data_IF_261404576897
#
_entry.id   IF_261404576897
#
_cell.length_a   1.000
_cell.length_b   1.000
_cell.length_c   1.000
_cell.angle_alpha   90.00
_cell.angle_beta   90.00
_cell.angle_gamma   90.00
#
_symmetry.space_group_name_H-M   'P 1'
#
loop_
_entity.id
_entity.type
_entity.pdbx_description
1 polymer ?
#
# COMPACT_ATOMS: atom_id res chain seq x y z
N UNK A 1 -20.16 -4.64 36.98
CA UNK A 1 -21.21 -5.34 36.71
C UNK A 1 -22.00 -5.41 35.23
N UNK A 2 -22.42 -3.62 35.05
CA UNK A 2 -22.98 -3.07 33.87
C UNK A 2 -21.89 -3.00 32.49
N UNK A 3 -20.28 -3.53 32.79
CA UNK A 3 -19.34 -3.09 31.85
C UNK A 3 -19.41 -4.80 31.14
N UNK A 4 -19.51 -5.61 32.10
CA UNK A 4 -19.16 -6.97 31.37
C UNK A 4 -20.58 -7.36 30.64
N UNK A 5 -21.80 -7.13 30.99
CA UNK A 5 -22.76 -7.12 30.13
C UNK A 5 -22.81 -6.49 29.36
N UNK A 6 -22.30 -5.44 28.85
CA UNK A 6 -22.02 -4.73 27.62
C UNK A 6 -20.94 -5.46 26.41
N UNK A 7 -20.06 -5.75 27.60
CA UNK A 7 -18.69 -6.39 26.46
C UNK A 7 -19.55 -8.46 26.23
N UNK A 8 -19.94 -8.41 27.01
CA UNK A 8 -20.59 -10.28 26.07
C UNK A 8 -21.63 -10.00 25.52
N UNK A 9 -22.40 -8.68 25.35
CA UNK A 9 -23.53 -8.35 24.48
C UNK A 9 -22.66 -8.15 22.92
N UNK A 10 -21.50 -7.50 23.20
CA UNK A 10 -21.11 -7.26 22.07
C UNK A 10 -20.50 -8.33 21.54
N UNK A 11 -19.89 -9.71 22.27
CA UNK A 11 -19.40 -10.76 22.02
C UNK A 11 -20.39 -11.59 21.38
N UNK A 12 -21.41 -11.26 21.70
CA UNK A 12 -22.22 -12.28 20.74
C UNK A 12 -23.19 -11.92 19.73
N UNK A 13 -23.16 -10.62 19.47
CA UNK A 13 -23.84 -9.60 18.66
C UNK A 13 -22.39 -9.92 16.96
N UNK A 14 -21.27 -10.38 17.51
CA UNK A 14 -20.48 -10.39 16.32
C UNK A 14 -19.98 -11.68 16.12
N UNK A 15 -20.44 -12.47 16.75
CA UNK A 15 -20.91 -14.05 16.45
C UNK A 15 -21.15 -15.01 15.47
N UNK A 16 -20.73 -15.41 14.56
CA UNK A 16 -20.74 -15.99 13.23
C UNK A 16 -21.78 -17.14 13.29
N UNK A 17 -22.73 -17.49 13.47
CA UNK A 17 -23.41 -18.76 13.72
C UNK A 17 -23.19 -20.03 13.18
N UNK A 18 -22.77 -19.42 11.42
CA UNK A 18 -22.91 -20.77 10.69
C UNK A 18 -21.18 -21.22 10.45
N UNK A 19 -20.07 -20.75 11.31
CA UNK A 19 -18.84 -20.68 10.45
C UNK A 19 -18.13 -21.30 11.97
N UNK A 20 -17.24 -22.55 11.44
CA UNK A 20 -15.78 -22.42 12.69
C UNK A 20 -14.93 -21.25 12.75
N UNK A 21 -14.29 -21.49 13.59
CA UNK A 21 -12.99 -20.23 13.87
C UNK A 21 -11.84 -21.37 12.95
N UNK A 22 -11.11 -20.50 12.39
CA UNK A 22 -10.35 -21.13 12.05
C UNK A 22 -9.00 -21.48 13.23
N UNK A 23 -8.94 -22.74 12.81
CA UNK A 23 -8.16 -23.66 13.90
C UNK A 23 -6.90 -24.90 13.25
N UNK A 24 -6.07 -25.27 14.18
CA UNK A 24 -5.74 -26.10 13.96
C UNK A 24 -6.54 -27.63 13.47
N UNK A 25 -6.23 -28.29 12.73
CA UNK A 25 -6.95 -29.64 12.52
C UNK A 25 -5.93 -30.20 13.53
N UNK A 26 -4.89 -30.67 13.68
CA UNK A 26 -4.13 -31.14 14.67
C UNK A 26 -3.19 -30.48 15.27
N UNK A 27 -3.78 -30.30 16.56
CA UNK A 27 -2.98 -29.51 17.65
C UNK A 27 -1.80 -30.16 18.12
N UNK A 28 -0.94 -31.39 18.06
CA UNK A 28 0.22 -31.34 18.11
C UNK A 28 1.31 -31.23 17.13
N UNK A 29 1.26 -30.67 15.83
CA UNK A 29 1.85 -30.35 15.04
C UNK A 29 1.74 -28.41 15.30
N UNK A 30 2.94 -28.15 15.84
CA UNK A 30 3.24 -26.65 16.18
C UNK A 30 3.90 -26.07 14.61
N UNK A 31 4.49 -26.64 13.34
CA UNK A 31 5.26 -26.33 12.41
C UNK A 31 4.78 -27.08 11.47
N UNK A 32 4.88 -27.04 10.11
CA UNK A 32 4.67 -27.82 8.67
C UNK A 32 6.17 -27.57 8.15
N UNK A 33 6.90 -27.41 8.84
CA UNK A 33 8.41 -27.32 8.02
C UNK A 33 8.92 -28.42 7.22
N UNK A 34 8.37 -29.54 7.73
CA UNK A 34 8.58 -30.77 7.28
C UNK A 34 7.96 -31.24 6.13
N UNK A 35 6.81 -30.60 5.49
CA UNK A 35 6.50 -30.92 4.20
C UNK A 35 7.09 -29.80 3.27
N UNK A 36 7.71 -30.72 2.41
CA UNK A 36 8.15 -29.60 1.01
C UNK A 36 7.04 -29.22 0.55
N UNK A 37 5.48 -29.56 0.31
CA UNK A 37 4.69 -29.18 -0.67
C UNK A 37 4.18 -27.48 0.04
N UNK A 38 4.44 -27.51 1.11
CA UNK A 38 4.04 -26.11 1.77
C UNK A 38 4.70 -24.81 1.65
N UNK A 39 4.96 -23.62 1.05
CA UNK A 39 5.46 -22.41 1.34
C UNK A 39 5.59 -22.22 2.85
N UNK A 40 6.68 -21.58 2.77
CA UNK A 40 7.06 -20.83 4.10
C UNK A 40 5.79 -19.86 4.28
N UNK A 41 5.64 -19.19 3.99
CA UNK A 41 4.25 -18.26 3.66
C UNK A 41 2.90 -18.96 4.51
N UNK A 42 2.93 -20.19 3.99
CA UNK A 42 1.95 -21.03 4.36
C UNK A 42 2.27 -21.64 5.64
N UNK A 43 3.32 -21.58 5.98
CA UNK A 43 3.78 -22.18 7.63
C UNK A 43 3.86 -20.96 8.32
N UNK A 44 4.28 -19.97 8.10
CA UNK A 44 4.21 -18.92 8.81
C UNK A 44 2.78 -18.31 9.42
N UNK A 45 1.78 -18.90 8.10
CA UNK A 45 0.18 -18.43 8.66
C UNK A 45 -0.44 -19.67 9.54
N UNK A 46 0.23 -21.08 9.34
CA UNK A 46 -0.04 -21.70 9.89
C UNK A 46 0.36 -21.68 11.56
N UNK A 47 1.32 -21.07 11.81
CA UNK A 47 1.84 -21.08 13.12
C UNK A 47 1.28 -19.97 14.28
N UNK A 48 0.69 -18.91 13.20
CA UNK A 48 -0.01 -18.08 13.49
C UNK A 48 -1.02 -18.40 13.88
N UNK A 49 -1.99 -19.18 13.19
CA UNK A 49 -3.36 -19.71 13.45
C UNK A 49 -3.47 -20.51 14.52
N UNK A 50 -1.98 -21.54 14.97
CA UNK A 50 -1.93 -22.27 16.15
C UNK A 50 -1.48 -21.26 17.65
N UNK A 51 -0.57 -20.59 17.49
CA UNK A 51 -0.46 -19.55 18.72
C UNK A 51 -1.98 -19.06 18.80
N UNK A 52 -2.88 -18.50 18.03
CA UNK A 52 -3.74 -17.72 18.60
C UNK A 52 -5.03 -18.82 19.26
N UNK A 53 -4.69 -19.85 18.50
CA UNK A 53 -5.77 -21.10 19.20
C UNK A 53 -5.24 -21.57 20.29
N UNK A 54 -4.35 -21.95 20.64
CA UNK A 54 -3.66 -22.38 21.78
C UNK A 54 -3.71 -20.57 23.27
N UNK A 55 -3.96 -19.56 22.68
CA UNK A 55 -3.53 -18.41 23.21
C UNK A 55 -4.92 -18.48 23.58
N UNK A 56 -5.97 -18.46 23.44
CA UNK A 56 -7.44 -18.08 22.72
C UNK A 56 -8.09 -19.31 24.18
N UNK A 57 -7.15 -20.35 24.89
CA UNK A 57 -7.84 -21.53 26.17
C UNK A 57 -6.85 -21.12 27.04
N UNK A 58 -5.82 -20.68 26.64
CA UNK A 58 -4.63 -20.20 28.05
C UNK A 58 -5.36 -19.13 29.04
N UNK A 59 -4.66 -18.90 30.46
CA UNK A 59 -5.00 -18.07 31.41
C UNK A 59 -4.42 -16.77 30.80
N UNK A 60 -5.23 -15.57 31.14
CA UNK A 60 -4.89 -14.56 31.05
C UNK A 60 -3.38 -13.96 31.95
N UNK A 61 -2.69 -13.21 31.23
CA UNK A 61 -1.48 -12.75 31.72
C UNK A 61 -1.98 -11.73 32.79
N UNK A 62 -0.79 -11.59 33.55
CA UNK A 62 -1.36 -10.68 34.99
C UNK A 62 -0.06 -10.10 34.86
N UNK A 63 -0.80 -8.36 34.50
CA UNK A 63 0.63 -7.60 34.70
C UNK A 63 0.81 -6.25 35.47
N UNK A 64 1.24 -6.07 36.40
CA UNK A 64 1.48 -5.07 36.83
C UNK A 64 2.03 -3.74 36.34
N UNK A 65 0.95 -2.63 36.55
CA UNK A 65 1.21 -1.45 35.75
C UNK A 65 1.15 0.04 36.86
N UNK A 66 2.60 0.27 37.11
CA UNK A 66 3.10 1.37 37.59
C UNK A 66 2.87 2.89 36.39
N UNK A 67 2.46 3.63 37.31
CA UNK A 67 1.87 5.03 36.17
C UNK A 67 2.96 6.04 37.46
N UNK A 68 4.06 6.77 37.30
CA UNK A 68 4.46 7.79 37.89
C UNK A 68 4.00 9.00 37.15
N UNK A 69 3.53 10.12 37.98
CA UNK A 69 3.62 11.40 37.13
C UNK A 69 4.38 11.92 38.67
N UNK A 70 5.44 13.01 37.64
CA UNK A 70 6.27 13.92 38.32
C UNK A 70 6.09 15.66 37.64
N UNK A 71 6.06 16.14 38.72
CA UNK A 71 5.08 17.39 38.69
C UNK A 71 6.70 18.18 38.55
N UNK A 72 6.53 19.25 38.17
CA UNK A 72 7.53 20.35 37.94
C UNK A 72 7.29 21.25 39.15
N UNK A 73 8.20 21.18 40.34
CA UNK A 73 7.97 22.64 41.46
C UNK A 73 9.06 23.64 41.11
N UNK A 74 8.37 24.86 41.23
CA UNK A 74 8.95 26.38 41.13
C UNK A 74 8.82 27.23 42.60
N UNK A 75 9.81 26.71 43.44
CA UNK A 75 9.53 27.68 44.99
C UNK A 75 8.82 26.85 45.64
N UNK A 76 7.22 27.28 45.90
CA UNK A 76 6.58 26.29 46.86
C UNK A 76 5.32 26.10 45.88
N UNK A 77 5.28 26.42 44.59
CA UNK A 77 3.75 25.98 43.71
C UNK A 77 4.56 25.22 43.14
N UNK A 78 3.37 24.36 42.85
CA UNK A 78 3.72 23.16 41.80
C UNK A 78 2.86 23.21 40.43
N UNK A 79 3.71 22.98 39.29
CA UNK A 79 3.31 23.73 38.14
C UNK A 79 2.07 22.82 37.52
N UNK A 80 1.45 23.17 36.90
CA UNK A 80 0.46 22.22 36.27
C UNK A 80 0.41 21.56 35.20
N UNK A 81 1.98 21.39 34.13
CA UNK A 81 2.05 20.50 33.69
C UNK A 81 3.16 19.24 34.40
N UNK A 82 3.31 18.07 34.20
CA UNK A 82 3.74 17.06 34.36
C UNK A 82 4.64 16.07 33.65
N UNK A 83 5.60 15.07 33.77
CA UNK A 83 6.20 14.43 33.17
C UNK A 83 5.20 12.89 33.88
N UNK A 84 4.82 11.95 32.53
CA UNK A 84 4.02 10.73 32.66
C UNK A 84 5.22 9.64 31.96
N UNK A 85 5.62 8.78 32.99
CA UNK A 85 6.21 7.89 33.10
C UNK A 85 5.05 6.76 32.95
N UNK A 86 5.09 4.98 32.61
CA UNK A 86 4.36 4.22 32.32
C UNK A 86 5.49 2.90 32.24
N UNK A 87 5.25 2.13 33.47
CA UNK A 87 5.95 1.18 33.02
C UNK A 87 5.45 -0.31 34.11
N UNK A 88 4.94 -1.38 32.81
CA UNK A 88 4.16 -2.68 32.71
C UNK A 88 5.82 -3.80 33.17
N UNK A 89 5.18 -4.64 34.36
CA UNK A 89 5.72 -5.83 34.58
C UNK A 89 4.63 -6.97 34.57
N UNK A 90 5.02 -8.28 33.74
CA UNK A 90 4.49 -9.35 33.53
C UNK A 90 4.82 -10.45 35.15
N UNK A 91 3.98 -10.30 35.59
CA UNK A 91 3.85 -11.20 37.04
C UNK A 91 3.60 -12.47 36.63
N UNK A 92 2.44 -12.78 36.16
CA UNK A 92 2.85 -13.72 35.07
C UNK A 92 2.24 -13.74 33.63
N UNK A 93 3.09 -14.62 33.16
CA UNK A 93 2.76 -14.60 31.42
C UNK A 93 1.74 -14.59 30.94
N UNK A 94 1.24 -15.97 31.07
CA UNK A 94 -0.32 -16.68 30.85
C UNK A 94 -0.32 -17.29 29.05
N UNK A 95 -1.23 -15.97 28.59
CA UNK A 95 -0.76 -16.49 27.21
C UNK A 95 -0.14 -15.95 26.55
N UNK A 96 0.77 -14.89 26.77
CA UNK A 96 1.74 -14.10 26.29
C UNK A 96 3.05 -14.81 26.39
N UNK A 97 3.06 -16.04 26.95
CA UNK A 97 4.68 -16.83 26.76
C UNK A 97 4.61 -17.49 25.45
N UNK A 98 3.48 -17.65 24.57
CA UNK A 98 3.49 -18.20 23.00
C UNK A 98 3.89 -16.77 21.93
N UNK A 99 3.37 -15.36 22.83
CA UNK A 99 3.41 -14.31 21.65
C UNK A 99 4.97 -13.75 21.92
N UNK A 100 6.27 -14.43 22.99
CA UNK A 100 7.02 -14.25 22.72
C UNK A 100 7.88 -15.03 21.90
N UNK A 101 7.64 -16.11 21.69
CA UNK A 101 7.93 -17.20 20.17
C UNK A 101 7.94 -16.73 19.15
N UNK A 102 7.20 -15.51 18.89
CA UNK A 102 6.85 -14.37 17.32
C UNK A 102 7.80 -13.78 17.63
N UNK A 103 8.03 -12.69 18.87
CA UNK A 103 9.15 -11.56 18.28
C UNK A 103 10.48 -11.95 18.16
N UNK A 104 11.11 -13.06 17.99
CA UNK A 104 12.27 -13.74 17.44
C UNK A 104 12.43 -13.88 16.32
N UNK A 105 11.58 -13.40 15.15
CA UNK A 105 11.66 -13.45 13.69
C UNK A 105 11.15 -12.63 12.78
N UNK A 106 11.03 -11.12 13.71
CA UNK A 106 11.12 -9.80 12.76
C UNK A 106 12.12 -9.21 12.89
N UNK A 107 12.48 -8.61 11.96
CA UNK A 107 13.29 -7.36 11.27
C UNK A 107 13.11 -6.08 12.33
N UNK A 108 12.46 -5.74 12.82
CA UNK A 108 12.18 -5.02 13.99
C UNK A 108 13.02 -5.06 15.06
N UNK A 109 13.50 -5.97 15.59
CA UNK A 109 14.60 -6.29 16.80
C UNK A 109 15.77 -5.52 16.41
N UNK A 110 15.89 -4.99 15.42
CA UNK A 110 17.43 -4.24 15.48
C UNK A 110 17.44 -2.67 15.63
N UNK A 111 15.99 -2.15 15.25
CA UNK A 111 16.05 -0.79 16.07
C UNK A 111 15.59 -0.91 17.80
N UNK A 112 15.15 -1.90 17.81
CA UNK A 112 15.10 -2.23 19.48
C UNK A 112 16.72 -2.46 20.46
N UNK A 113 17.40 -2.66 19.97
CA UNK A 113 18.24 -3.38 20.19
C UNK A 113 19.85 -2.68 20.49
N UNK A 114 19.53 -0.93 20.12
CA UNK A 114 20.18 -0.04 20.07
C UNK A 114 19.83 0.93 21.25
N UNK A 115 18.37 1.14 21.72
CA UNK A 115 17.86 1.11 22.64
C UNK A 115 18.42 0.83 24.02
N UNK A 116 19.38 0.24 24.49
CA UNK A 116 19.54 0.39 26.26
C UNK A 116 19.28 1.02 27.03
N UNK A 117 18.08 1.30 27.00
CA UNK A 117 17.82 2.24 28.04
C UNK A 117 17.74 1.33 29.49
N UNK A 118 18.29 1.74 30.19
CA UNK A 118 18.83 1.82 31.55
C UNK A 118 17.45 1.21 31.90
N UNK A 119 16.63 -0.33 32.03
CA UNK A 119 14.94 -0.78 32.26
C UNK A 119 14.90 -0.72 34.11
N UNK A 120 14.88 -0.10 34.33
CA UNK A 120 14.12 0.24 35.63
C UNK A 120 14.12 -0.85 36.47
N UNK A 121 14.38 -1.72 37.18
CA UNK A 121 13.73 -2.94 37.62
C UNK A 121 12.51 -2.79 39.05
N UNK A 122 11.61 -4.24 38.92
CA UNK A 122 10.49 -3.42 39.85
C UNK A 122 10.91 -3.28 41.24
N UNK A 123 12.04 -3.26 41.59
CA UNK A 123 12.55 -2.83 42.99
C UNK A 123 12.94 -2.00 43.08
N UNK A 124 13.48 -0.94 41.92
CA UNK A 124 13.26 0.30 41.87
C UNK A 124 12.34 0.79 42.30
N UNK A 125 11.72 0.87 41.13
CA UNK A 125 10.06 1.47 41.31
C UNK A 125 9.34 1.10 42.62
N UNK A 126 9.60 0.33 43.88
CA UNK A 126 9.11 0.23 45.02
C UNK A 126 9.56 1.34 45.84
N UNK A 127 10.77 1.41 45.44
CA UNK A 127 11.52 2.93 46.23
C UNK A 127 10.98 4.42 45.67
N UNK A 128 10.30 4.49 44.77
CA UNK A 128 9.61 5.80 44.71
C UNK A 128 8.32 5.63 45.30
N UNK A 129 8.52 6.72 46.37
CA UNK A 129 7.05 7.00 47.20
C UNK A 129 6.66 8.28 46.78
N UNK A 130 5.20 8.32 47.19
CA UNK A 130 4.63 9.52 46.94
C UNK A 130 5.05 10.81 47.72
N UNK A 131 5.26 11.87 46.86
CA UNK A 131 5.65 12.89 47.45
C UNK A 131 7.48 12.92 47.62
N UNK A 132 8.27 12.28 46.66
CA UNK A 132 9.25 12.19 46.80
C UNK A 132 9.95 12.83 45.80
N UNK A 133 10.81 14.39 46.62
CA UNK A 133 11.51 15.07 45.45
C UNK A 133 12.76 14.60 44.25
N UNK A 134 12.57 14.68 43.33
CA UNK A 134 13.80 13.63 42.53
C UNK A 134 14.27 15.20 41.86
N UNK A 135 16.15 15.04 41.75
CA UNK A 135 16.98 15.70 40.72
C UNK A 135 16.70 15.21 39.29
N UNK A 136 17.03 16.29 38.32
CA UNK A 136 16.95 15.59 37.25
C UNK A 136 18.29 15.74 36.80
N UNK A 137 18.64 15.12 36.18
CA UNK A 137 20.21 14.51 35.26
C UNK A 137 20.17 15.43 34.24
N UNK A 138 19.32 15.29 33.47
CA UNK A 138 19.19 15.81 31.75
C UNK A 138 17.31 15.49 31.65
N UNK A 139 16.78 16.59 31.07
CA UNK A 139 15.39 16.86 30.59
C UNK A 139 15.97 17.03 29.02
N UNK A 140 14.78 16.39 28.15
CA UNK A 140 15.41 16.21 26.63
C UNK A 140 13.71 16.65 26.07
N UNK A 141 13.60 17.46 25.30
CA UNK A 141 12.20 18.15 24.61
C UNK A 141 13.13 17.92 23.27
N UNK A 142 12.05 16.87 22.29
CA UNK A 142 12.19 16.79 20.89
C UNK A 142 10.95 17.39 20.08
N UNK A 143 10.87 18.10 19.01
CA UNK A 143 10.07 19.48 18.52
C UNK A 143 9.78 17.44 17.57
N UNK A 144 8.54 17.44 18.01
CA UNK A 144 7.80 16.33 16.94
C UNK A 144 6.79 17.06 15.42
N UNK A 145 6.69 16.80 14.20
CA UNK A 145 5.95 17.04 13.62
C UNK A 145 4.94 15.49 13.02
N UNK A 146 3.56 15.81 13.23
CA UNK A 146 2.59 15.01 12.97
C UNK A 146 1.81 15.84 11.89
N UNK A 147 2.10 14.90 10.36
CA UNK A 147 1.30 15.68 9.27
C UNK A 147 -0.16 15.20 9.03
N UNK A 148 -0.38 13.90 10.01
CA UNK A 148 -2.08 13.56 10.37
C UNK A 148 -2.24 12.63 11.52
N UNK A 149 -2.76 13.50 12.07
CA UNK A 149 -3.20 12.45 13.28
C UNK A 149 -3.85 10.93 13.38
N UNK A 150 -4.32 10.96 12.22
CA UNK A 150 -4.81 9.48 11.58
C UNK A 150 -4.31 9.05 10.72
N UNK A 151 -3.26 7.88 10.56
CA UNK A 151 -2.27 7.47 9.31
C UNK A 151 -3.51 6.84 8.03
N UNK A 152 -3.34 6.57 7.21
CA UNK A 152 -4.14 6.10 6.41
C UNK A 152 -4.42 4.68 6.43
N UNK A 153 -5.22 4.04 6.11
CA UNK A 153 -5.27 2.62 5.84
C UNK A 153 -4.27 1.87 5.37
N UNK A 154 -4.02 0.54 6.35
CA UNK A 154 -3.77 -0.51 5.61
C UNK A 154 -4.85 -1.39 5.18
N UNK A 155 -4.56 -2.40 4.39
CA UNK A 155 -5.28 -3.46 4.21
C UNK A 155 -6.16 -3.84 5.61
N UNK A 156 -5.12 -4.20 6.46
CA UNK A 156 -5.63 -5.10 7.52
C UNK A 156 -6.73 -3.62 8.63
N UNK A 157 -6.12 -2.61 8.32
CA UNK A 157 -6.50 -1.85 9.19
C UNK A 157 -8.14 -1.16 8.78
N UNK A 158 -7.90 -1.51 7.52
CA UNK A 158 -9.09 -1.43 6.48
C UNK A 158 -10.20 -2.23 6.86
N UNK A 159 -10.02 -3.43 6.76
CA UNK A 159 -10.50 -4.74 7.21
C UNK A 159 -11.21 -4.63 8.61
N UNK A 160 -10.38 -3.90 9.71
CA UNK A 160 -11.22 -3.53 11.17
C UNK A 160 -12.18 -2.64 10.99
N UNK A 161 -11.69 -1.70 10.27
CA UNK A 161 -12.27 -0.35 10.36
C UNK A 161 -14.37 -1.03 9.27
N UNK A 162 -14.01 -1.82 8.48
CA UNK A 162 -15.58 -2.46 8.29
C UNK A 162 -16.28 -2.88 8.92
N UNK A 163 -15.52 -3.94 9.50
CA UNK A 163 -16.19 -4.58 10.73
C UNK A 163 -16.59 -3.69 11.69
N UNK A 164 -16.17 -2.81 12.11
CA UNK A 164 -16.26 -2.13 13.22
C UNK A 164 -17.76 -0.87 12.74
N UNK A 165 -18.22 -1.30 11.60
CA UNK A 165 -19.69 -0.39 10.78
C UNK A 165 -20.25 -1.70 10.83
N UNK A 166 -19.83 -3.13 10.43
CA UNK A 166 -20.86 -3.71 10.31
C UNK A 166 -20.94 -4.03 8.77
N UNK A 167 -20.02 -3.56 7.64
CA UNK A 167 -20.00 -3.34 6.73
C UNK A 167 -19.38 -4.60 5.72
N UNK A 168 -19.88 -5.61 5.64
CA UNK A 168 -19.37 -7.26 4.91
C UNK A 168 -19.54 -7.88 5.85
N UNK A 169 -18.86 -9.25 5.76
CA UNK A 169 -18.54 -10.63 6.47
C UNK A 169 -17.08 -10.65 6.22
N UNK A 170 -16.64 -11.62 7.08
CA UNK A 170 -15.25 -12.49 7.02
C UNK A 170 -15.13 -12.82 5.74
N UNK A 171 -16.03 -13.37 5.11
CA UNK A 171 -15.95 -14.18 3.68
C UNK A 171 -15.85 -13.26 2.55
N UNK A 172 -16.38 -12.17 2.61
CA UNK A 172 -16.46 -10.68 1.95
C UNK A 172 -15.11 -9.58 1.41
N UNK A 173 -14.42 -9.74 3.08
CA UNK A 173 -13.59 -8.74 3.21
C UNK A 173 -12.89 -8.88 2.14
N UNK A 174 -11.81 -9.52 2.06
CA UNK A 174 -10.89 -9.99 1.23
C UNK A 174 -11.22 -9.68 -0.88
N UNK A 175 -12.24 -10.28 -1.02
CA UNK A 175 -12.60 -9.67 -2.40
C UNK A 175 -13.27 -8.27 -2.71
N UNK A 176 -13.94 -7.75 -1.41
CA UNK A 176 -13.92 -5.67 -1.54
C UNK A 176 -12.98 -5.12 -1.70
N UNK A 177 -11.52 -5.44 -1.00
CA UNK A 177 -10.28 -5.15 -0.63
C UNK A 177 -9.55 -5.17 -2.00
N UNK A 178 -9.52 -6.39 -2.43
CA UNK A 178 -8.71 -6.68 -3.98
C UNK A 178 -9.89 -5.97 -5.21
N UNK A 179 -11.00 -5.92 -4.90
CA UNK A 179 -11.98 -5.26 -6.14
C UNK A 179 -11.58 -4.03 -6.06
N UNK A 180 -11.27 -3.04 -5.40
CA UNK A 180 -11.19 -2.01 -5.19
C UNK A 180 -10.14 -1.13 -5.59
N UNK A 181 -9.23 -2.37 -5.65
CA UNK A 181 -7.52 -2.54 -5.63
C UNK A 181 -7.24 -3.06 -7.43
N UNK A 182 -8.19 -4.10 -8.08
CA UNK A 182 -8.26 -4.45 -9.55
C UNK A 182 -9.06 -3.30 -10.33
N UNK A 183 -9.82 -2.24 -9.84
CA UNK A 183 -10.50 -1.40 -10.39
C UNK A 183 -9.92 -0.18 -10.34
N UNK A 184 -8.99 0.02 -9.43
CA UNK A 184 -7.52 1.02 -9.22
C UNK A 184 -8.88 2.42 -9.05
N UNK A 185 -9.24 1.86 -7.66
CA UNK A 185 -10.31 2.83 -7.08
C UNK A 185 -9.29 2.99 -5.98
N UNK A 186 -8.32 2.29 -5.51
CA UNK A 186 -7.53 2.46 -4.27
C UNK A 186 -6.26 2.16 -4.84
N UNK A 187 -4.62 2.60 -4.55
CA UNK A 187 -3.60 1.92 -5.17
C UNK A 187 -2.82 1.78 -3.61
N UNK A 188 -2.05 1.30 -4.13
CA UNK A 188 -1.18 0.72 -2.64
C UNK A 188 0.22 1.40 -2.33
N UNK A 189 0.16 2.07 -1.71
CA UNK A 189 1.70 2.91 -2.20
C UNK A 189 2.50 2.72 -1.07
N UNK A 190 4.05 3.55 -0.73
CA UNK A 190 4.69 3.83 0.29
C UNK A 190 5.10 5.15 -0.41
N UNK A 191 4.88 5.84 0.73
CA UNK A 191 5.62 7.43 1.09
C UNK A 191 6.66 7.48 1.81
N UNK A 192 8.15 7.84 1.10
CA UNK A 192 9.44 7.90 1.50
C UNK A 192 9.55 9.01 2.91
N UNK A 193 8.25 10.01 3.21
CA UNK A 193 7.97 11.48 3.80
C UNK A 193 9.39 12.58 3.32
N UNK A 194 9.03 13.51 4.21
CA UNK A 194 10.11 14.70 3.39
C UNK A 194 10.92 14.80 4.97
N UNK A 195 11.85 15.07 4.51
CA UNK A 195 13.09 15.45 5.88
C UNK A 195 12.72 16.99 6.42
N UNK A 196 12.60 17.12 7.13
CA UNK A 196 12.21 18.38 8.16
C UNK A 196 13.23 18.66 9.21
N UNK A 197 13.92 19.83 9.55
CA UNK A 197 14.43 20.27 10.87
C UNK A 197 13.65 20.49 11.84
N UNK A 198 14.06 19.36 12.91
CA UNK A 198 13.58 19.53 14.43
C UNK A 198 14.43 20.29 15.40
N UNK A 199 13.93 20.53 16.44
CA UNK A 199 14.61 21.34 17.77
C UNK A 199 15.11 20.47 18.13
N UNK A 200 16.09 20.07 19.42
CA UNK A 200 16.40 19.27 20.17
C UNK A 200 16.63 20.05 21.03
N UNK A 201 16.32 20.13 22.22
CA UNK A 201 16.65 20.71 23.22
C UNK A 201 16.96 19.69 24.37
N UNK A 202 18.11 20.31 25.04
CA UNK A 202 18.40 19.67 25.95
C UNK A 202 18.99 20.58 27.36
N UNK A 203 18.27 20.32 28.80
CA UNK A 203 18.49 21.22 29.73
C UNK A 203 19.78 19.96 30.49
N UNK A 204 20.40 20.47 30.85
CA UNK A 204 21.73 19.68 31.94
C UNK A 204 21.17 20.50 33.37
N UNK A 205 21.98 19.66 34.51
CA UNK A 205 21.94 19.67 35.71
C UNK A 205 22.36 21.16 36.11
N UNK A 206 23.55 21.84 35.15
CA UNK A 206 24.36 23.02 35.31
C UNK A 206 23.12 24.72 34.39
N UNK A 207 22.18 23.81 34.52
CA UNK A 207 20.88 24.53 34.10
C UNK A 207 20.79 25.56 32.70
N UNK A 208 22.00 25.08 31.68
CA UNK A 208 21.92 25.37 30.59
C UNK A 208 21.45 24.67 29.63
N UNK A 209 20.99 25.20 28.25
CA UNK A 209 19.83 24.91 27.80
C UNK A 209 20.49 24.54 26.48
N UNK A 210 21.15 23.21 25.67
CA UNK A 210 21.86 23.00 24.37
C UNK A 210 20.83 23.08 23.52
N UNK A 211 20.78 23.33 21.84
CA UNK A 211 20.28 23.35 21.19
C UNK A 211 20.71 22.98 20.34
N UNK A 212 20.06 22.06 19.27
CA UNK A 212 20.45 21.04 18.09
C UNK A 212 19.56 20.82 16.93
N UNK A 213 19.77 21.61 15.79
CA UNK A 213 19.15 21.29 14.87
C UNK A 213 19.38 19.27 14.52
N UNK A 214 18.26 18.51 14.73
CA UNK A 214 18.27 17.40 13.97
C UNK A 214 17.44 17.38 12.57
N UNK A 215 18.11 16.57 11.77
CA UNK A 215 16.56 15.95 10.36
C UNK A 215 15.89 14.70 11.18
N UNK A 216 14.99 14.78 10.61
CA UNK A 216 13.53 13.68 10.92
C UNK A 216 12.44 13.47 9.43
N UNK A 217 12.29 12.38 9.29
CA UNK A 217 11.70 12.00 8.18
C UNK A 217 10.19 11.86 8.38
N UNK A 218 9.35 12.82 7.98
CA UNK A 218 8.22 13.15 8.32
C UNK A 218 7.37 12.36 7.39
N UNK A 219 5.86 12.16 7.59
CA UNK A 219 5.07 11.39 6.93
C UNK A 219 5.27 10.29 6.09
N UNK A 220 6.55 9.32 6.84
CA UNK A 220 6.64 8.08 6.11
C UNK A 220 5.56 7.06 5.99
N UNK A 221 4.82 6.96 5.14
CA UNK A 221 3.67 5.93 5.28
C UNK A 221 4.24 4.15 4.46
N UNK A 222 4.01 3.63 5.12
CA UNK A 222 4.69 2.09 4.20
C UNK A 222 3.54 1.12 3.93
N UNK A 223 3.26 1.07 2.56
CA UNK A 223 2.02 -0.16 2.10
C UNK A 223 0.91 0.41 3.00
N UNK A 224 0.35 2.14 2.13
CA UNK A 224 -1.23 2.36 2.50
C UNK A 224 -1.76 2.25 1.28
N UNK A 225 -3.27 2.86 1.54
CA UNK A 225 -3.80 2.72 0.72
C UNK A 225 -4.54 4.22 0.57
N UNK A 226 -4.42 4.22 -0.78
CA UNK A 226 -4.41 5.59 -1.59
C UNK A 226 -5.39 6.13 -2.33
N UNK A 227 -6.76 6.79 -2.39
CA UNK A 227 -7.55 7.09 -3.37
C UNK A 227 -7.30 7.80 -4.66
N UNK A 228 -7.06 6.76 -5.76
CA UNK A 228 -7.11 7.14 -7.01
C UNK A 228 -7.80 8.23 -7.28
N UNK A 229 -7.87 9.35 -8.49
CA UNK A 229 -8.37 10.31 -9.33
C UNK A 229 -9.87 9.54 -9.32
N UNK A 230 -9.68 8.08 -9.97
CA UNK A 230 -10.92 7.50 -10.46
C UNK A 230 -11.92 7.20 -9.55
N UNK A 231 -11.24 6.81 -8.22
CA UNK A 231 -11.54 6.40 -7.13
C UNK A 231 -12.60 7.34 -6.27
N UNK A 232 -11.75 8.50 -6.40
CA UNK A 232 -12.50 10.09 -5.86
C UNK A 232 -13.71 10.45 -6.34
N UNK A 233 -13.99 10.48 -8.00
CA UNK A 233 -14.94 10.40 -8.91
C UNK A 233 -15.63 9.96 -8.95
N UNK A 234 -15.80 8.68 -8.96
CA UNK A 234 -16.53 7.26 -8.95
C UNK A 234 -17.04 7.96 -7.58
N UNK A 235 -16.19 8.13 -6.34
CA UNK A 235 -16.96 8.25 -5.48
C UNK A 235 -18.00 9.66 -4.56
N UNK A 236 -17.67 10.56 -5.84
CA UNK A 236 -18.38 11.57 -5.78
C UNK A 236 -19.45 11.86 -6.47
N UNK A 237 -19.38 11.12 -7.69
CA UNK A 237 -20.40 10.55 -8.67
C UNK A 237 -21.60 9.93 -7.77
N UNK A 238 -21.28 8.79 -7.10
CA UNK A 238 -22.06 7.86 -6.33
C UNK A 238 -23.02 8.19 -4.96
N UNK A 239 -21.76 9.15 -4.46
CA UNK A 239 -22.38 10.02 -3.20
C UNK A 239 -23.22 10.87 -3.35
N UNK A 240 -23.69 11.88 -4.46
CA UNK A 240 -24.33 12.81 -5.51
C UNK A 240 -25.72 12.13 -6.02
N UNK A 241 -25.26 11.31 -6.29
CA UNK A 241 -26.53 10.44 -7.21
C UNK A 241 -27.42 9.53 -6.53
N UNK A 242 -26.42 8.75 -5.28
CA UNK A 242 -27.30 7.80 -5.01
C UNK A 242 -27.02 8.04 -2.92
N UNK A 243 -26.91 9.22 -2.51
CA UNK A 243 -26.49 9.17 -1.16
C UNK A 243 -27.05 8.45 0.03
N UNK A 244 -28.46 7.61 -0.30
CA UNK A 244 -28.73 6.84 0.47
C UNK A 244 -28.39 5.42 0.43
N UNK A 245 -27.26 4.86 -0.28
CA UNK A 245 -26.65 4.28 -0.75
C UNK A 245 -25.33 3.74 -0.37
N UNK A 246 -24.69 5.22 -0.24
CA UNK A 246 -23.37 5.42 0.11
C UNK A 246 -22.93 5.68 1.44
N UNK A 247 -24.16 5.90 1.94
CA UNK A 247 -24.51 5.40 3.66
C UNK A 247 -23.26 4.76 4.47
N UNK A 248 -22.62 4.64 5.25
CA UNK A 248 -21.87 3.41 6.10
C UNK A 248 -22.82 2.54 6.29
N UNK A 249 -23.89 2.87 7.43
CA UNK A 249 -25.50 2.52 7.85
C UNK A 249 -26.07 1.59 7.04
N UNK A 250 -26.09 1.83 5.77
CA UNK A 250 -27.58 1.42 4.36
C UNK A 250 -26.44 -0.62 4.46
N UNK A 251 -25.11 -0.45 4.11
CA UNK A 251 -25.10 -1.99 3.98
C UNK A 251 -25.25 -2.69 5.14
N UNK A 252 -24.79 -2.55 6.59
CA UNK A 252 -25.00 -3.05 7.93
C UNK A 252 -26.39 -3.39 7.73
N UNK A 253 -27.56 -2.49 7.42
CA UNK A 253 -29.25 -2.71 7.75
C UNK A 253 -29.05 -3.69 6.70
N UNK A 254 -28.93 -3.71 5.33
CA UNK A 254 -29.08 -4.90 4.09
C UNK A 254 -28.42 -6.11 4.83
N UNK A 255 -27.20 -6.45 5.53
CA UNK A 255 -26.51 -7.16 6.19
C UNK A 255 -27.64 -7.83 6.99
N UNK A 256 -28.17 -7.00 8.14
CA UNK A 256 -29.20 -7.30 8.99
C UNK A 256 -30.78 -7.87 8.58
N UNK A 257 -30.90 -7.05 7.34
CA UNK A 257 -32.27 -7.74 6.93
C UNK A 257 -32.23 -9.18 6.49
N UNK A 258 -30.31 -9.42 5.63
CA UNK A 258 -30.35 -10.57 5.50
C UNK A 258 -30.68 -12.03 6.15
N UNK A 259 -29.67 -11.29 7.68
CA UNK A 259 -30.02 -12.20 8.84
C UNK A 259 -31.29 -12.97 9.01
N UNK A 260 -32.03 -11.45 8.93
CA UNK A 260 -33.72 -11.82 9.20
C UNK A 260 -34.39 -12.89 8.15
N UNK A 261 -34.27 -13.03 7.24
CA UNK A 261 -34.74 -13.56 5.95
C UNK A 261 -33.82 -14.85 6.09
N UNK A 262 -32.65 -14.97 6.55
CA UNK A 262 -32.43 -16.34 6.81
C UNK A 262 -32.82 -17.43 8.33
N UNK A 263 -33.44 -16.32 9.19
CA UNK A 263 -34.09 -16.66 10.35
C UNK A 263 -35.29 -16.73 9.70
N UNK A 264 -35.69 -16.71 8.43
CA UNK A 264 -37.43 -16.80 8.07
C UNK A 264 -38.06 -15.85 8.23
N UNK A 265 -37.78 -14.61 9.65
CA UNK A 265 -38.83 -13.70 9.65
C UNK A 265 -38.82 -12.64 9.06
N UNK A 266 -38.39 -12.30 7.66
CA UNK A 266 -38.67 -11.12 6.50
C UNK A 266 -38.77 -12.03 4.97
N UNK A 267 -39.10 -11.50 4.04
CA UNK A 267 -39.22 -12.17 2.56
C UNK A 267 -37.89 -11.17 2.19
N UNK A 268 -37.06 -12.25 1.22
CA UNK A 268 -36.36 -11.58 0.40
C UNK A 268 -36.38 -10.97 -0.57
N UNK A 269 -37.84 -11.05 -1.24
CA UNK A 269 -38.85 -10.28 -2.42
C UNK A 269 -38.58 -9.00 -2.23
N UNK A 270 -39.51 -8.75 -0.82
CA UNK A 270 -39.69 -7.47 -0.54
C UNK A 270 -38.29 -6.32 0.22
N UNK A 271 -37.55 -7.31 0.78
CA UNK A 271 -36.22 -6.51 0.45
C UNK A 271 -35.09 -6.03 -0.68
N UNK A 272 -35.59 -6.83 -1.89
CA UNK A 272 -34.89 -6.62 -2.96
C UNK A 272 -35.55 -5.60 -3.64
N UNK A 273 -36.86 -5.27 -3.79
CA UNK A 273 -37.82 -4.57 -4.29
C UNK A 273 -37.60 -3.42 -3.35
N UNK A 274 -37.40 -3.17 -2.27
CA UNK A 274 -37.52 -2.19 -1.17
C UNK A 274 -35.71 -1.17 -1.66
N UNK A 275 -35.07 -2.17 -2.20
CA UNK A 275 -33.90 -1.72 -2.58
C UNK A 275 -33.72 -1.27 -4.33
N UNK A 276 -34.46 -1.52 -4.75
CA UNK A 276 -34.71 -1.69 -6.43
C UNK A 276 -35.93 -0.58 -6.63
N UNK A 277 -36.37 0.07 -5.83
CA UNK A 277 -37.59 1.12 -6.27
C UNK A 277 -36.90 2.51 -5.07
N UNK A 278 -35.65 2.18 -4.48
CA UNK A 278 -34.76 3.33 -4.15
C UNK A 278 -33.86 3.78 -4.83
N UNK A 279 -33.42 3.18 -5.94
CA UNK A 279 -32.49 3.36 -6.55
C UNK A 279 -33.29 3.48 -8.29
N UNK A 280 -34.14 2.62 -8.58
CA UNK A 280 -34.84 2.89 -10.29
C UNK A 280 -34.79 4.31 -10.89
N UNK A 281 -35.69 5.36 -9.37
CA UNK A 281 -35.90 6.73 -10.20
C UNK A 281 -34.31 6.87 -10.83
N UNK A 282 -33.72 7.05 -9.68
CA UNK A 282 -32.20 8.08 -10.29
C UNK A 282 -31.56 6.99 -11.60
N UNK A 283 -31.90 5.98 -11.65
CA UNK A 283 -31.57 5.57 -12.26
C UNK A 283 -31.77 5.59 -13.83
N UNK A 284 -32.93 5.95 -14.07
CA UNK A 284 -33.58 6.18 -15.22
C UNK A 284 -33.88 7.52 -15.72
N UNK A 285 -33.62 8.79 -14.67
CA UNK A 285 -33.21 9.98 -14.66
C UNK A 285 -31.63 10.08 -15.52
N UNK A 286 -30.68 9.01 -14.83
CA UNK A 286 -29.48 9.43 -15.12
C UNK A 286 -29.80 8.07 -16.97
N UNK A 287 -30.00 8.16 -17.31
CA UNK A 287 -30.46 6.87 -18.38
C UNK A 287 -30.70 8.25 -19.33
N UNK A 288 -31.92 8.76 -19.07
CA UNK A 288 -32.77 9.91 -20.21
C UNK A 288 -31.37 10.49 -20.38
N UNK A 289 -30.35 11.27 -19.52
CA UNK A 289 -29.24 12.46 -19.89
C UNK A 289 -27.76 11.54 -19.97
N UNK A 290 -27.48 10.63 -20.50
CA UNK A 290 -26.31 9.92 -20.22
C UNK A 290 -25.04 11.28 -20.61
N UNK A 291 -25.20 11.87 -21.76
CA UNK A 291 -24.48 13.22 -21.84
C UNK A 291 -23.82 13.74 -21.72
N UNK A 292 -25.10 14.60 -20.57
CA UNK A 292 -24.89 15.50 -19.22
C UNK A 292 -24.09 15.23 -18.44
N UNK A 293 -24.20 13.74 -17.93
CA UNK A 293 -22.87 13.41 -16.68
C UNK A 293 -21.86 13.49 -17.06
N UNK A 294 -21.10 12.93 -18.20
CA UNK A 294 -20.23 13.21 -18.68
C UNK A 294 -19.50 14.27 -19.20
N UNK A 295 -19.95 15.26 -19.23
CA UNK A 295 -19.60 16.44 -19.46
C UNK A 295 -19.31 17.33 -18.39
N UNK A 296 -19.90 16.92 -16.95
CA UNK A 296 -19.54 17.39 -15.92
C UNK A 296 -18.09 16.87 -15.12
N UNK A 297 -17.53 15.93 -16.01
CA UNK A 297 -16.02 15.65 -15.54
C UNK A 297 -14.80 15.98 -16.76
N UNK A 298 -15.80 17.22 -17.69
CA UNK A 298 -14.31 17.74 -18.97
C UNK A 298 -14.41 19.18 -18.66
N UNK A 299 -13.33 19.32 -18.38
CA UNK A 299 -12.52 20.24 -18.55
C UNK A 299 -11.45 20.71 -19.38
N UNK A 300 -12.17 21.95 -20.23
CA UNK A 300 -11.22 22.69 -21.16
C UNK A 300 -10.64 23.48 -21.07
N UNK A 301 -9.27 23.31 -21.39
CA UNK A 301 -8.00 23.36 -21.04
C UNK A 301 -7.67 24.81 -22.24
N UNK A 302 -7.81 24.89 -23.15
CA UNK A 302 -7.83 25.88 -24.33
C UNK A 302 -8.08 25.35 -25.66
N UNK A 303 -7.18 26.37 -26.22
CA UNK A 303 -7.19 25.70 -28.11
C UNK A 303 -5.75 25.58 -27.84
N UNK A 304 -5.53 24.81 -29.46
CA UNK A 304 -3.74 24.26 -29.65
C UNK A 304 -3.91 25.05 -30.71
N UNK A 305 -2.68 25.45 -30.49
CA UNK A 305 -1.99 26.74 -31.49
C UNK A 305 -1.61 26.64 -32.61
N UNK A 306 -1.75 25.38 -32.74
CA UNK A 306 -1.33 24.77 -34.37
C UNK A 306 -2.32 24.17 -35.09
N UNK A 307 -3.42 23.94 -34.47
CA UNK A 307 -4.85 23.30 -35.26
C UNK A 307 -5.74 24.03 -34.38
N UNK A 308 -6.03 24.94 -34.33
CA UNK A 308 -7.09 26.28 -33.25
C UNK A 308 -8.18 25.14 -32.73
N UNK A 309 -7.55 23.58 -32.36
CA UNK A 309 -8.30 22.39 -31.92
C UNK A 309 -8.88 22.75 -30.47
N UNK A 310 -9.89 22.41 -29.67
CA UNK A 310 -10.10 22.91 -28.51
C UNK A 310 -9.34 21.54 -27.84
N UNK A 311 -8.67 21.64 -26.80
CA UNK A 311 -8.19 21.26 -25.56
C UNK A 311 -8.81 20.64 -24.34
N UNK A 312 -9.22 19.86 -24.44
CA UNK A 312 -9.84 19.00 -22.93
C UNK A 312 -9.38 17.93 -22.11
N UNK A 313 -9.81 18.23 -20.55
CA UNK A 313 -9.59 16.53 -19.85
C UNK A 313 -10.77 15.89 -19.78
N UNK A 314 -10.74 15.26 -19.87
CA UNK A 314 -11.45 13.91 -18.94
C UNK A 314 -11.09 12.37 -18.97
N UNK A 315 -12.34 11.93 -18.17
CA UNK A 315 -12.04 10.62 -17.67
C UNK A 315 -12.00 9.66 -18.63
N UNK A 316 -11.42 8.84 -18.83
CA UNK A 316 -11.60 7.37 -20.06
C UNK A 316 -12.07 6.66 -18.76
N UNK A 317 -12.06 4.90 -20.16
CA UNK A 317 -12.39 4.12 -19.18
C UNK A 317 -11.42 3.30 -18.57
N UNK A 318 -10.12 4.00 -19.35
CA UNK A 318 -8.60 3.63 -18.25
C UNK A 318 -8.43 4.82 -17.48
N UNK A 319 -8.90 5.84 -17.03
CA UNK A 319 -8.37 6.99 -16.08
C UNK A 319 -8.68 7.99 -16.65
N UNK A 320 -7.82 9.33 -16.63
CA UNK A 320 -7.86 10.44 -16.43
C UNK A 320 -7.06 10.82 -17.52
N UNK A 321 -7.96 11.55 -18.74
CA UNK A 321 -7.07 11.54 -19.93
C UNK A 321 -6.64 12.79 -20.53
N UNK A 322 -6.10 13.17 -21.66
CA UNK A 322 -6.70 14.75 -22.30
C UNK A 322 -6.90 14.38 -23.30
N UNK A 323 -7.13 14.98 -24.30
CA UNK A 323 -8.14 15.29 -25.82
C UNK A 323 -8.13 15.96 -26.36
N UNK A 324 -7.44 15.90 -27.52
CA UNK A 324 -7.69 17.04 -28.80
C UNK A 324 -8.66 16.78 -29.73
N UNK A 325 -10.04 17.43 -29.38
CA UNK A 325 -11.13 17.40 -30.17
C UNK A 325 -11.24 18.10 -31.39
N UNK A 326 -11.29 17.07 -32.25
CA UNK A 326 -11.81 17.48 -33.86
C UNK A 326 -13.30 17.21 -34.30
N UNK A 327 -13.88 18.26 -34.21
CA UNK A 327 -15.56 18.54 -34.93
C UNK A 327 -16.08 17.68 -35.74
N UNK A 328 -14.94 16.86 -36.84
CA UNK A 328 -15.06 15.95 -37.69
C UNK A 328 -14.64 14.49 -37.39
N UNK A 329 -14.27 14.47 -36.21
CA UNK A 329 -13.42 13.35 -35.55
C UNK A 329 -12.29 12.77 -36.22
N UNK A 330 -11.85 13.05 -37.68
CA UNK A 330 -10.57 12.66 -38.27
C UNK A 330 -9.11 12.95 -37.42
N UNK A 331 -9.13 13.83 -37.07
CA UNK A 331 -8.02 14.48 -35.99
C UNK A 331 -7.99 14.35 -34.79
N UNK A 332 -8.68 13.75 -33.75
CA UNK A 332 -8.65 13.29 -32.51
C UNK A 332 -7.76 12.53 -31.71
N UNK A 333 -6.96 13.13 -30.92
CA UNK A 333 -5.79 12.58 -30.47
C UNK A 333 -5.97 12.51 -29.00
N UNK A 334 -5.59 11.23 -27.87
CA UNK A 334 -6.14 11.33 -26.31
C UNK A 334 -4.54 10.65 -26.09
N UNK A 335 -4.32 11.38 -24.63
CA UNK A 335 -3.18 11.01 -24.28
C UNK A 335 -3.49 10.97 -22.81
N UNK A 336 -3.30 9.81 -22.04
CA UNK A 336 -3.23 9.52 -20.77
C UNK A 336 -2.65 10.53 -19.77
N UNK A 337 -3.19 10.96 -18.94
CA UNK A 337 -2.36 11.64 -17.81
C UNK A 337 -1.91 10.60 -16.86
N UNK A 338 -0.61 11.14 -16.37
CA UNK A 338 0.22 10.14 -15.67
C UNK A 338 0.69 10.84 -14.29
N UNK A 339 0.64 10.68 -13.54
CA UNK A 339 1.23 11.83 -12.19
C UNK A 339 0.62 13.25 -12.21
N UNK A 340 -0.08 13.45 -13.06
CA UNK A 340 -0.73 15.12 -12.99
C UNK A 340 -2.05 14.97 -12.38
N UNK A 341 -2.77 15.35 -11.80
CA UNK A 341 -3.98 15.33 -11.48
C UNK A 341 -4.64 16.00 -12.56
N UNK A 342 -5.96 15.80 -12.71
CA UNK A 342 -6.63 16.34 -13.75
C UNK A 342 -7.48 17.77 -13.41
N UNK A 343 -7.02 17.79 -12.21
CA UNK A 343 -7.67 19.44 -11.90
C UNK A 343 -6.31 20.34 -12.08
N UNK A 344 -5.27 19.88 -12.07
CA UNK A 344 -3.95 20.76 -12.14
C UNK A 344 -3.43 20.37 -13.22
N UNK A 345 -3.63 20.04 -14.29
CA UNK A 345 -2.99 19.83 -15.87
C UNK A 345 -3.02 21.15 -16.50
N UNK A 346 -1.95 21.65 -16.81
CA UNK A 346 -2.13 22.56 -17.66
C UNK A 346 -2.20 22.84 -19.23
N UNK A 347 -2.33 23.79 -19.68
CA UNK A 347 -3.03 23.82 -21.72
C UNK A 347 -1.24 23.47 -22.14
N UNK A 348 -0.45 23.85 -21.58
CA UNK A 348 0.90 23.57 -22.14
C UNK A 348 1.20 21.86 -21.78
N UNK A 349 1.28 21.37 -20.71
CA UNK A 349 1.30 20.15 -20.08
C UNK A 349 0.59 18.92 -21.37
N UNK A 350 -0.86 19.76 -21.57
CA UNK A 350 -1.68 18.70 -22.08
C UNK A 350 -1.05 18.75 -23.33
N UNK A 351 -0.43 19.82 -24.04
CA UNK A 351 0.01 19.80 -25.79
C UNK A 351 1.35 19.56 -25.66
N UNK A 352 1.78 19.36 -24.57
CA UNK A 352 3.09 18.40 -24.71
C UNK A 352 2.80 17.14 -25.01
N UNK A 353 1.66 16.56 -23.65
CA UNK A 353 1.33 14.58 -23.73
C UNK A 353 0.84 14.62 -24.77
N UNK A 354 0.19 15.57 -25.45
CA UNK A 354 -0.45 15.29 -27.06
C UNK A 354 0.56 15.67 -28.55
N UNK A 355 1.81 15.24 -28.21
CA UNK A 355 2.73 15.67 -29.22
C UNK A 355 2.68 13.86 -29.57
N UNK A 356 3.05 13.47 -28.75
CA UNK A 356 2.77 11.50 -29.17
C UNK A 356 1.47 10.98 -29.56
N UNK A 357 1.40 9.95 -30.32
CA UNK A 357 2.89 9.68 -31.04
C UNK A 357 2.98 10.44 -32.51
N UNK A 358 4.54 10.81 -32.40
CA UNK A 358 5.03 11.54 -33.77
C UNK A 358 5.32 11.14 -34.23
N UNK A 359 4.88 11.19 -35.37
CA UNK A 359 5.72 10.31 -37.03
C UNK A 359 6.57 10.81 -37.51
N UNK A 360 7.83 10.05 -37.55
CA UNK A 360 9.23 10.36 -37.37
C UNK A 360 9.41 10.58 -38.60
N UNK A 361 8.66 9.16 -39.59
CA UNK A 361 9.11 9.10 -40.87
C UNK A 361 9.02 7.73 -41.35
N UNK A 362 9.57 7.07 -42.56
CA UNK A 362 9.42 6.01 -43.06
C UNK A 362 10.40 4.93 -43.06
N UNK A 363 10.35 3.58 -42.83
CA UNK A 363 11.57 2.71 -43.42
C UNK A 363 10.79 2.05 -44.30
N UNK A 364 10.92 1.65 -45.10
CA UNK A 364 10.49 0.48 -46.21
C UNK A 364 9.23 0.10 -46.48
N UNK A 365 8.82 1.64 -46.56
CA UNK A 365 7.24 2.62 -46.83
C UNK A 365 6.44 1.71 -45.72
N UNK A 366 7.14 1.69 -44.38
CA UNK A 366 6.20 1.87 -43.47
C UNK A 366 6.70 2.87 -42.38
N UNK A 367 5.31 3.22 -41.40
CA UNK A 367 5.63 4.73 -40.84
C UNK A 367 6.10 3.92 -39.50
N UNK A 368 7.14 4.90 -39.18
CA UNK A 368 7.93 4.93 -37.84
C UNK A 368 7.10 5.99 -36.55
N UNK A 369 6.94 5.66 -35.73
CA UNK A 369 6.61 6.38 -34.77
C UNK A 369 7.27 6.51 -33.41
N UNK A 370 7.25 7.65 -33.16
CA UNK A 370 8.16 7.52 -31.47
C UNK A 370 6.41 7.67 -30.59
N UNK A 371 6.47 6.57 -29.42
CA UNK A 371 5.46 7.29 -28.64
C UNK A 371 6.32 6.80 -27.19
N UNK A 372 5.33 7.62 -26.29
CA UNK A 372 6.09 7.50 -24.99
C UNK A 372 4.44 7.23 -24.01
N UNK A 373 5.06 5.82 -23.68
CA UNK A 373 4.24 4.95 -23.10
C UNK A 373 4.51 4.77 -20.86
N UNK A 374 3.53 3.95 -20.29
CA UNK A 374 4.31 3.90 -18.93
C UNK A 374 5.83 3.70 -18.76
N UNK A 375 6.59 2.94 -19.60
CA UNK A 375 7.87 2.43 -19.31
C UNK A 375 8.85 3.72 -19.82
N UNK A 376 8.29 4.44 -20.55
CA UNK A 376 9.29 5.56 -21.20
C UNK A 376 8.79 5.83 -22.40
N UNK A 377 10.01 6.22 -23.31
CA UNK A 377 9.88 6.24 -24.79
C UNK A 377 9.84 4.55 -25.85
N UNK A 378 8.96 4.49 -26.43
CA UNK A 378 9.15 3.49 -27.44
C UNK A 378 9.33 3.87 -28.96
N UNK A 379 9.86 3.25 -29.81
CA UNK A 379 9.92 3.16 -31.16
C UNK A 379 8.47 2.07 -31.53
N UNK A 380 7.51 2.62 -32.22
CA UNK A 380 6.50 1.84 -33.13
C UNK A 380 6.69 1.89 -34.24
N UNK A 381 7.21 0.43 -34.67
CA UNK A 381 7.56 -0.17 -36.35
C UNK A 381 6.71 -1.24 -36.99
N UNK A 382 6.47 -1.72 -37.65
CA UNK A 382 5.91 -2.86 -38.12
C UNK A 382 4.92 -3.60 -37.23
N UNK A 383 4.46 -2.95 -36.18
CA UNK A 383 3.83 -4.14 -35.09
C UNK A 383 5.01 -4.21 -34.10
N UNK A 384 5.99 -4.15 -33.88
CA UNK A 384 6.64 -4.25 -33.17
C UNK A 384 6.94 -2.87 -32.54
N UNK A 385 7.26 -2.79 -30.88
CA UNK A 385 7.69 -1.31 -30.65
C UNK A 385 9.04 -1.89 -29.88
N UNK A 386 10.09 -0.86 -30.09
CA UNK A 386 11.64 -0.73 -29.71
C UNK A 386 11.66 0.28 -28.28
N UNK A 387 12.01 -0.17 -27.03
CA UNK A 387 12.37 0.56 -25.78
C UNK A 387 13.40 1.75 -26.37
N UNK A 388 13.63 2.81 -26.22
CA UNK A 388 14.33 3.99 -26.37
C UNK A 388 14.10 4.87 -24.83
N UNK A 389 15.62 5.42 -24.27
CA UNK A 389 15.88 6.30 -23.13
C UNK A 389 15.10 7.63 -23.44
N UNK A 390 15.26 7.63 -24.58
CA UNK A 390 14.61 9.57 -24.87
C UNK A 390 14.13 9.64 -25.86
N UNK A 391 13.68 11.12 -26.17
CA UNK A 391 13.50 11.23 -27.25
C UNK A 391 14.19 10.85 -28.79
N UNK A 392 14.46 10.43 -29.94
CA UNK A 392 14.93 9.73 -30.86
C UNK A 392 14.78 10.56 -32.29
N UNK A 393 15.22 11.17 -33.07
CA UNK A 393 15.63 11.24 -34.64
C UNK A 393 15.27 10.25 -35.19
N UNK A 394 14.57 10.49 -36.82
CA UNK A 394 14.36 9.32 -37.68
C UNK A 394 15.34 8.58 -37.91
N UNK A 395 16.94 9.13 -37.76
CA UNK A 395 18.09 8.13 -38.02
C UNK A 395 18.03 7.15 -36.98
N UNK A 396 18.09 7.48 -35.86
CA UNK A 396 18.59 6.95 -34.45
C UNK A 396 17.52 6.28 -34.43
N UNK A 397 16.06 6.57 -34.74
CA UNK A 397 15.35 5.08 -34.85
C UNK A 397 15.34 4.19 -35.64
N UNK A 398 15.97 4.68 -36.88
CA UNK A 398 16.33 3.47 -38.00
C UNK A 398 17.30 2.48 -37.66
N UNK A 399 18.59 3.59 -36.81
CA UNK A 399 19.41 2.56 -36.25
C UNK A 399 18.89 1.54 -35.21
N UNK A 400 18.34 2.07 -33.92
CA UNK A 400 17.39 1.17 -33.44
C UNK A 400 17.35 0.08 -33.89
N UNK A 401 15.87 0.67 -34.96
CA UNK A 401 15.19 -0.77 -35.76
C UNK A 401 16.33 -1.80 -36.35
N UNK A 402 17.03 -1.10 -37.18
CA UNK A 402 18.31 -1.77 -37.85
C UNK A 402 18.81 -3.42 -37.13
N UNK A 403 19.65 -2.28 -35.97
CA UNK A 403 20.20 -3.00 -34.55
C UNK A 403 19.78 -4.38 -34.30
N UNK A 404 18.44 -4.19 -33.54
CA UNK A 404 17.47 -4.99 -33.18
C UNK A 404 17.10 -5.77 -33.89
N UNK A 405 16.76 -5.34 -35.34
CA UNK A 405 16.45 -6.38 -35.94
C UNK A 405 16.90 -7.56 -37.05
N UNK A 406 18.65 -7.16 -37.02
CA UNK A 406 19.57 -8.14 -37.27
C UNK A 406 19.92 -9.33 -35.81
N UNK A 407 19.65 -9.06 -34.95
CA UNK A 407 19.90 -9.74 -33.52
C UNK A 407 20.99 -9.17 -32.82
N UNK A 408 21.95 -8.17 -33.28
CA UNK A 408 22.83 -7.65 -32.82
C UNK A 408 22.85 -6.25 -31.84
N UNK A 409 22.74 -6.89 -30.46
CA UNK A 409 22.35 -5.40 -29.66
C UNK A 409 23.74 -5.16 -28.95
N UNK A 410 24.60 -4.41 -29.46
CA UNK A 410 25.92 -4.02 -28.71
C UNK A 410 25.02 -3.18 -27.58
N UNK A 411 25.55 -3.80 -26.51
CA UNK A 411 24.94 -3.32 -25.30
C UNK A 411 27.00 -2.66 -25.26
N UNK A 412 27.04 -1.48 -25.40
CA UNK A 412 28.33 -0.51 -24.96
C UNK A 412 28.51 -0.37 -23.63
N UNK A 413 28.67 -1.63 -22.94
CA UNK A 413 29.31 -1.68 -21.64
C UNK A 413 29.90 -3.12 -21.38
N UNK A 414 31.07 -2.52 -21.78
CA UNK A 414 32.26 -3.78 -21.80
C UNK A 414 33.06 -4.28 -20.24
N UNK A 415 31.81 -5.30 -20.00
CA UNK A 415 32.74 -6.59 -19.54
C UNK A 415 32.48 -7.67 -20.29
N UNK A 416 33.75 -8.47 -20.49
CA UNK A 416 33.40 -9.64 -21.47
C UNK A 416 32.80 -10.36 -20.54
N UNK A 417 31.28 -10.94 -20.74
CA UNK A 417 30.93 -11.53 -20.34
C UNK A 417 30.45 -13.06 -21.15
N UNK A 418 30.49 -14.15 -20.95
CA UNK A 418 30.46 -15.18 -22.02
C UNK A 418 28.86 -15.33 -21.97
N UNK A 419 27.95 -14.43 -21.97
CA UNK A 419 26.49 -14.85 -22.04
C UNK A 419 25.92 -13.74 -21.61
N UNK A 420 24.75 -13.69 -22.68
CA UNK A 420 24.08 -12.10 -23.09
C UNK A 420 22.89 -12.50 -22.09
N UNK A 421 22.90 -11.04 -21.04
CA UNK A 421 21.95 -10.72 -20.07
C UNK A 421 20.81 -10.20 -20.36
N UNK A 422 19.45 -11.10 -20.86
CA UNK A 422 18.01 -10.53 -21.03
C UNK A 422 17.09 -10.48 -19.88
N UNK A 423 16.04 -9.37 -20.56
CA UNK A 423 15.06 -9.33 -19.32
C UNK A 423 13.62 -9.94 -19.75
N UNK A 424 13.55 -10.92 -19.02
CA UNK A 424 12.01 -11.77 -19.37
C UNK A 424 10.66 -11.38 -18.07
N UNK A 425 9.48 -11.97 -17.73
CA UNK A 425 8.19 -11.70 -17.14
C UNK A 425 8.66 -11.17 -15.98
N UNK A 426 9.76 -12.35 -15.43
CA UNK A 426 9.72 -12.65 -14.53
C UNK A 426 11.54 -12.28 -13.90
N UNK A 427 11.64 -11.42 -14.32
CA UNK A 427 13.16 -10.36 -14.55
C UNK A 427 14.37 -11.15 -15.23
N UNK A 428 15.50 -10.01 -14.93
CA UNK A 428 16.82 -10.78 -15.95
C UNK A 428 17.29 -12.17 -15.89
N UNK A 429 17.72 -12.71 -17.09
CA UNK A 429 17.89 -14.11 -17.16
C UNK A 429 19.45 -13.88 -18.07
N UNK A 430 20.13 -14.73 -18.40
CA UNK A 430 20.70 -15.52 -19.18
C UNK A 430 20.98 -16.67 -19.76
N UNK A 431 20.85 -16.82 -21.09
CA UNK A 431 20.70 -18.41 -21.77
C UNK A 431 22.07 -19.09 -21.80
N UNK A 432 22.33 -19.97 -21.38
CA UNK A 432 23.75 -21.02 -21.52
C UNK A 432 23.51 -22.29 -21.38
N UNK A 433 24.19 -23.15 -22.76
CA UNK A 433 23.88 -24.06 -22.80
C UNK A 433 22.05 -24.78 -22.86
N UNK A 434 21.25 -23.79 -24.22
CA UNK A 434 19.86 -24.04 -23.71
C UNK A 434 19.06 -23.86 -22.88
N UNK A 435 19.57 -23.88 -21.77
CA UNK A 435 19.32 -23.15 -20.19
C UNK A 435 19.19 -21.80 -20.02
N UNK A 436 17.73 -21.02 -19.34
CA UNK A 436 17.59 -19.76 -18.71
C UNK A 436 17.92 -20.10 -17.43
N UNK A 437 18.82 -19.45 -17.06
CA UNK A 437 19.24 -19.06 -15.68
C UNK A 437 18.73 -17.38 -15.25
N UNK A 438 17.80 -17.12 -14.21
CA UNK A 438 17.13 -16.63 -13.60
C UNK A 438 18.23 -15.36 -12.56
N UNK A 439 18.66 -14.26 -12.91
CA UNK A 439 19.42 -13.66 -12.55
C UNK A 439 18.90 -12.87 -10.96
N UNK A 440 19.17 -13.11 -9.93
CA UNK A 440 18.35 -13.14 -8.40
C UNK A 440 18.87 -11.30 -8.22
N UNK A 441 18.50 -10.75 -6.75
CA UNK A 441 18.75 -9.02 -6.69
C UNK A 441 19.28 -9.08 -6.01
N UNK A 442 20.12 -9.91 -5.66
CA UNK A 442 21.57 -9.74 -4.30
C UNK A 442 22.46 -10.05 -5.89
N UNK A 443 22.74 -9.96 -6.93
CA UNK A 443 23.76 -9.83 -7.57
C UNK A 443 23.56 -8.31 -8.44
N UNK A 444 25.05 -7.41 -8.45
CA UNK A 444 24.89 -6.25 -9.43
C UNK A 444 24.91 -6.47 -10.78
N UNK A 445 23.61 -6.45 -11.18
CA UNK A 445 23.70 -6.35 -13.27
C UNK A 445 24.58 -5.28 -13.89
N UNK A 446 25.25 -4.39 -13.68
CA UNK A 446 25.78 -3.49 -14.00
C UNK A 446 27.43 -3.87 -13.49
N UNK A 447 27.97 -4.64 -12.63
CA UNK A 447 29.41 -5.17 -12.34
C UNK A 447 28.84 -6.51 -12.50
N UNK A 448 28.56 -7.63 -13.04
CA UNK A 448 28.13 -8.83 -13.53
C UNK A 448 29.62 -9.72 -13.40
N UNK A 449 29.83 -10.54 -12.67
CA UNK A 449 31.42 -11.38 -13.25
C UNK A 449 31.26 -12.63 -13.74
N UNK A 450 32.22 -13.54 -14.65
CA UNK A 450 32.44 -14.57 -14.71
C UNK A 450 32.03 -15.47 -13.60
N UNK A 451 32.89 -15.02 -12.82
CA UNK A 451 32.38 -16.09 -11.00
C UNK A 451 30.94 -16.00 -10.65
N UNK A 452 30.34 -14.61 -10.68
CA UNK A 452 29.10 -15.16 -10.47
C UNK A 452 27.72 -15.67 -11.46
N UNK A 453 28.57 -16.03 -12.66
CA UNK A 453 27.57 -16.74 -13.76
C UNK A 453 28.14 -17.89 -13.41
N UNK A 454 28.93 -18.70 -13.22
CA UNK A 454 29.39 -19.96 -12.79
C UNK A 454 28.62 -20.31 -11.22
N UNK A 455 27.96 -19.52 -10.50
CA UNK A 455 27.59 -19.42 -9.44
C UNK A 455 26.27 -19.63 -9.34
N UNK A 456 25.43 -18.94 -9.86
CA UNK A 456 24.57 -18.99 -10.49
C UNK A 456 24.01 -20.30 -10.87
N UNK A 457 24.86 -20.54 -12.18
CA UNK A 457 24.60 -22.21 -13.15
C UNK A 457 24.51 -23.19 -11.62
N UNK A 458 25.65 -23.02 -10.80
CA UNK A 458 25.96 -23.97 -9.89
C UNK A 458 24.52 -24.19 -9.06
N UNK A 459 24.47 -23.23 -8.39
CA UNK A 459 23.00 -22.72 -7.51
C UNK A 459 21.41 -23.62 -8.21
N UNK A 460 21.42 -23.25 -9.63
CA UNK A 460 20.46 -24.15 -9.96
C UNK A 460 20.61 -25.68 -10.27
N UNK A 461 22.00 -25.88 -10.87
CA UNK A 461 22.03 -27.18 -11.07
C UNK A 461 22.16 -27.81 -9.53
N UNK A 462 22.25 -27.73 -8.73
CA UNK A 462 22.66 -28.16 -6.98
C UNK A 462 20.51 -28.13 -6.91
N UNK A 463 20.03 -27.15 -7.25
CA UNK A 463 18.90 -26.92 -6.78
C UNK A 463 17.71 -28.00 -8.08
N UNK A 464 18.12 -27.87 -8.88
CA UNK A 464 17.65 -29.03 -10.05
C UNK A 464 17.64 -30.27 -9.44
N UNK A 465 18.78 -30.94 -8.79
CA UNK A 465 19.47 -32.18 -7.99
C UNK A 465 17.99 -32.18 -6.91
N UNK A 466 17.79 -31.37 -6.35
CA UNK A 466 17.34 -31.66 -4.82
C UNK A 466 15.82 -31.49 -5.39
N UNK A 467 15.29 -31.51 -6.74
CA UNK A 467 13.88 -30.90 -7.08
C UNK A 467 13.45 -32.63 -7.89
N UNK A 468 14.56 -33.60 -7.86
CA UNK A 468 14.27 -35.04 -8.49
C UNK A 468 14.73 -35.52 -7.78
N UNK A 469 15.14 -35.53 -6.15
CA UNK A 469 15.36 -36.85 -5.36
C UNK A 469 13.41 -36.67 -4.84
#
# INVERSE_FOLDING_TARGET
TRKESSAASDVYKRQQEAHEACRPTNFNEFTLEENPNISSRANRLYKLIWNRTMMSQMKPADVEVTNIKIYLKNGSEIEKYHFVSKKEFIIFDGFLILNNYNKFSSEEEEEIKEKKEIIATQDDLKKIQEGLTLNYKNIIGNQKYSRHPQGRFTEASLIKKLDDLGIGRPSTYATMISKVQDRKYVEKKTLEGEEKECLKMELFEDKNINETKTKIKVGVEKNKLFPSDIGTIVTNFLEENFPNIMNYDFTAKIEEQLDQIAKGKKNWEDTVNEVFMRIKPKLDELNINPTQEKDKFKRKLGKCPNTDLEVHTYIGKYGPLVHLKDPDGKKNKFSPLKDIKIEEVTLEQALELLKFPLKLGKLDRKEIQLCKGQYGFYIKYDKKNYSVDKEVSLEEAKEVIKNLSTGESENQNTNELSVNIKTGKFGPYFTKDGKNYSIFKNYDMNNLTEKDIEKIITDKKKYDSKKNK
#
